data_IF_203722906180
#
_entry.id   IF_203722906180
#
_cell.length_a   1.000
_cell.length_b   1.000
_cell.length_c   1.000
_cell.angle_alpha   90.00
_cell.angle_beta   90.00
_cell.angle_gamma   90.00
#
_symmetry.space_group_name_H-M   'P 1'
#
loop_
_entity.id
_entity.type
_entity.pdbx_description
1 polymer ?
#
# COMPACT_ATOMS: atom_id res chain seq x y z
N UNK A 1 -22.39 -17.42 -14.14
CA UNK A 1 -21.85 -16.29 -14.21
C UNK A 1 -22.69 -15.07 -14.86
N UNK A 2 -23.10 -16.01 -15.74
CA UNK A 2 -23.85 -14.77 -17.00
C UNK A 2 -25.28 -14.32 -16.52
N UNK A 3 -25.76 -14.68 -15.07
CA UNK A 3 -27.09 -13.66 -14.53
C UNK A 3 -27.14 -12.40 -14.49
N UNK A 4 -27.68 -11.65 -14.41
CA UNK A 4 -28.09 -10.27 -14.81
C UNK A 4 -28.75 -10.08 -13.07
N UNK A 5 -28.81 -11.06 -12.44
CA UNK A 5 -28.94 -11.22 -11.03
C UNK A 5 -28.30 -10.55 -10.19
N UNK A 6 -27.47 -9.40 -9.51
CA UNK A 6 -26.20 -9.17 -8.50
C UNK A 6 -26.11 -10.45 -7.57
N UNK A 7 -27.20 -10.34 -6.58
CA UNK A 7 -27.48 -11.99 -6.27
C UNK A 7 -26.71 -12.87 -6.45
N UNK A 8 -27.22 -13.77 -7.49
CA UNK A 8 -26.62 -14.96 -7.85
C UNK A 8 -25.19 -14.90 -8.29
N UNK A 9 -24.79 -13.82 -9.13
CA UNK A 9 -23.27 -13.65 -9.28
C UNK A 9 -22.55 -13.69 -8.18
N UNK A 10 -22.88 -12.72 -6.55
CA UNK A 10 -21.98 -12.64 -5.46
C UNK A 10 -22.11 -13.88 -4.62
N UNK A 11 -23.29 -14.58 -4.43
CA UNK A 11 -23.56 -16.13 -3.85
C UNK A 11 -22.79 -17.02 -4.93
N UNK A 12 -22.26 -17.03 -6.33
CA UNK A 12 -21.77 -18.03 -6.63
C UNK A 12 -20.29 -17.56 -6.65
N UNK A 13 -19.79 -16.50 -6.58
CA UNK A 13 -18.68 -16.10 -6.31
C UNK A 13 -18.10 -16.72 -4.63
N UNK A 14 -18.79 -16.56 -4.01
CA UNK A 14 -18.95 -17.19 -2.64
C UNK A 14 -18.91 -18.64 -2.49
N UNK A 15 -19.83 -19.14 -3.29
CA UNK A 15 -19.50 -21.07 -3.51
C UNK A 15 -18.30 -21.21 -4.25
N UNK A 16 -18.00 -20.60 -4.79
CA UNK A 16 -16.41 -20.66 -5.74
C UNK A 16 -15.52 -20.74 -4.69
N UNK A 17 -15.11 -19.61 -3.90
CA UNK A 17 -14.05 -19.43 -3.26
C UNK A 17 -14.06 -20.49 -1.53
N UNK A 18 -15.15 -21.04 -1.49
CA UNK A 18 -15.34 -21.97 -0.82
C UNK A 18 -15.35 -23.41 -0.58
N UNK A 19 -14.77 -23.82 -2.01
CA UNK A 19 -14.50 -24.94 -2.64
C UNK A 19 -12.66 -24.65 -2.83
N UNK A 20 -11.98 -25.39 -1.76
CA UNK A 20 -10.31 -25.47 -2.42
C UNK A 20 -10.11 -25.76 -3.47
N UNK A 21 -10.25 -25.36 -4.28
CA UNK A 21 -9.59 -25.34 -5.75
C UNK A 21 -9.07 -24.50 -6.33
N UNK A 22 -7.66 -24.52 -6.65
CA UNK A 22 -7.07 -22.58 -7.17
C UNK A 22 -7.79 -23.10 -8.39
N UNK A 23 -7.62 -23.69 -9.41
CA UNK A 23 -8.14 -23.63 -11.36
C UNK A 23 -9.26 -23.40 -11.35
N UNK A 24 -10.42 -23.69 -10.38
CA UNK A 24 -11.92 -23.14 -10.00
C UNK A 24 -11.99 -21.52 -9.80
N UNK A 25 -10.92 -21.55 -9.37
CA UNK A 25 -10.82 -19.76 -8.85
C UNK A 25 -10.30 -18.83 -9.68
N UNK A 26 -9.28 -19.63 -10.74
CA UNK A 26 -8.67 -18.52 -11.57
C UNK A 26 -9.46 -18.76 -13.00
N UNK A 27 -10.61 -19.82 -12.68
CA UNK A 27 -11.34 -19.34 -14.08
C UNK A 27 -12.57 -18.91 -13.93
N UNK A 28 -12.81 -18.87 -12.55
CA UNK A 28 -13.84 -17.30 -11.64
C UNK A 28 -13.37 -15.92 -12.45
N UNK A 29 -12.40 -15.77 -11.97
CA UNK A 29 -11.53 -14.62 -11.67
C UNK A 29 -10.92 -14.18 -13.27
N UNK A 30 -11.14 -14.97 -14.54
CA UNK A 30 -10.85 -14.76 -15.79
C UNK A 30 -12.72 -14.37 -16.25
N UNK A 31 -13.31 -14.99 -15.85
CA UNK A 31 -14.70 -14.88 -16.22
C UNK A 31 -15.42 -13.38 -15.78
N UNK A 32 -14.81 -12.83 -14.65
CA UNK A 32 -15.28 -11.60 -13.96
C UNK A 32 -14.20 -10.63 -14.56
N UNK A 33 -13.48 -10.75 -14.95
CA UNK A 33 -12.30 -9.93 -15.39
C UNK A 33 -12.94 -9.23 -17.24
N UNK A 34 -13.47 -9.99 -17.48
CA UNK A 34 -14.14 -9.80 -18.98
C UNK A 34 -15.50 -9.06 -18.49
N UNK A 35 -15.93 -8.31 -16.81
CA UNK A 35 -17.57 -8.12 -16.50
C UNK A 35 -16.96 -7.31 -15.42
N UNK A 36 -15.30 -6.87 -15.21
CA UNK A 36 -15.49 -6.47 -13.85
C UNK A 36 -16.23 -4.95 -13.67
N UNK A 37 -16.39 -4.33 -14.46
CA UNK A 37 -18.14 -3.21 -13.89
C UNK A 37 -18.61 -3.70 -13.46
N UNK A 38 -19.21 -4.92 -13.31
CA UNK A 38 -20.25 -5.48 -12.76
C UNK A 38 -20.17 -5.75 -11.00
N UNK A 39 -19.12 -5.90 -11.14
CA UNK A 39 -18.49 -6.50 -9.68
C UNK A 39 -17.85 -5.16 -8.76
N UNK A 40 -18.38 -5.39 -7.28
CA UNK A 40 -17.05 -4.77 -6.65
C UNK A 40 -16.34 -4.98 -6.29
N UNK A 41 -15.29 -4.34 -6.51
CA UNK A 41 -13.62 -4.65 -6.05
C UNK A 41 -13.41 -5.47 -5.02
N UNK A 42 -14.10 -5.11 -3.60
CA UNK A 42 -14.11 -5.56 -2.76
C UNK A 42 -14.44 -7.24 -2.84
N UNK A 43 -15.66 -7.70 -3.31
CA UNK A 43 -15.95 -9.14 -3.15
C UNK A 43 -14.54 -9.79 -4.00
N UNK A 44 -14.15 -9.44 -4.71
CA UNK A 44 -13.37 -10.48 -5.33
C UNK A 44 -12.39 -10.17 -4.27
N UNK A 45 -11.34 -9.29 -3.88
CA UNK A 45 -10.06 -9.95 -3.01
C UNK A 45 -10.94 -10.15 -1.58
N UNK A 46 -12.37 -10.15 -1.26
CA UNK A 46 -12.51 -10.47 0.08
C UNK A 46 -13.32 -11.85 -0.08
N UNK A 47 -13.28 -12.41 -1.30
CA UNK A 47 -13.72 -13.40 -1.63
C UNK A 47 -12.08 -14.85 -1.70
N UNK A 48 -11.28 -13.59 -2.09
CA UNK A 48 -9.88 -14.48 -2.02
C UNK A 48 -9.51 -14.70 -0.96
N UNK A 49 -9.78 -13.54 0.10
CA UNK A 49 -9.29 -13.80 1.57
C UNK A 49 -9.70 -14.87 2.18
N UNK A 50 -10.85 -14.89 1.80
CA UNK A 50 -11.76 -16.28 2.86
C UNK A 50 -11.56 -17.69 1.82
N UNK A 51 -10.48 -17.82 0.49
CA UNK A 51 -10.55 -19.37 0.11
C UNK A 51 -9.62 -19.77 1.42
N UNK A 52 -10.14 -21.26 1.40
CA UNK A 52 -10.02 -22.31 2.10
C UNK A 52 -8.87 -23.44 1.99
N UNK A 53 -8.17 -23.49 0.64
CA UNK A 53 -7.36 -24.05 -0.18
C UNK A 53 -5.80 -23.77 0.27
N UNK A 54 -5.46 -24.48 -0.27
CA UNK A 54 -4.03 -24.32 -1.09
C UNK A 54 -3.35 -22.81 -1.41
N UNK A 55 -3.27 -21.96 -0.59
CA UNK A 55 -2.51 -20.40 -0.63
C UNK A 55 -1.36 -20.50 -1.57
N UNK A 56 -0.30 -21.04 -1.32
CA UNK A 56 0.77 -21.23 -1.79
C UNK A 56 0.20 -21.22 -3.79
N UNK A 57 -0.20 -22.69 -3.95
CA UNK A 57 -0.26 -22.82 -5.35
C UNK A 57 -1.29 -21.84 -6.01
N UNK A 58 -2.60 -21.03 -5.25
CA UNK A 58 -3.48 -19.83 -5.47
C UNK A 58 -2.16 -18.60 -5.80
N UNK A 59 -1.48 -18.49 -5.19
CA UNK A 59 -0.51 -17.76 -5.35
C UNK A 59 0.01 -17.87 -6.90
N UNK A 60 1.06 -18.61 -6.91
CA UNK A 60 1.59 -19.35 -7.80
C UNK A 60 0.75 -18.90 -9.27
N UNK A 61 -0.26 -19.57 -9.17
CA UNK A 61 -1.53 -19.34 -10.45
C UNK A 61 -1.94 -18.33 -10.97
N UNK A 62 -2.06 -17.26 -9.80
CA UNK A 62 -2.44 -15.86 -9.69
C UNK A 62 -1.12 -14.87 -10.47
N UNK A 63 0.13 -15.31 -10.13
CA UNK A 63 0.98 -14.51 -10.73
C UNK A 63 1.18 -15.42 -12.17
N UNK A 64 1.28 -16.84 -12.71
CA UNK A 64 1.80 -16.89 -14.06
C UNK A 64 0.68 -16.53 -14.58
N UNK A 65 -0.23 -15.65 -14.37
CA UNK A 65 -1.58 -15.07 -14.73
C UNK A 65 -1.94 -13.93 -14.92
N UNK A 66 -0.90 -13.00 -14.06
CA UNK A 66 -1.08 -11.85 -13.35
C UNK A 66 -1.56 -10.83 -14.95
N UNK A 67 -0.09 -10.99 -15.68
CA UNK A 67 -0.61 -10.16 -16.68
C UNK A 67 -1.63 -10.22 -17.80
N UNK A 68 -1.86 -11.17 -17.63
CA UNK A 68 -3.36 -11.91 -18.68
C UNK A 68 -4.58 -11.05 -17.89
N UNK A 69 -4.57 -10.26 -16.52
CA UNK A 69 -5.71 -10.14 -16.54
C UNK A 69 -5.72 -8.60 -16.44
N UNK A 70 -6.95 -7.57 -16.71
CA UNK A 70 -7.12 -6.14 -16.22
C UNK A 70 -6.36 -5.94 -15.43
N UNK A 71 -6.08 -4.05 -15.59
CA UNK A 71 -5.33 -3.18 -14.43
C UNK A 71 -5.96 -3.37 -12.72
N UNK A 72 -7.49 -3.54 -13.09
CA UNK A 72 -8.43 -3.76 -11.98
C UNK A 72 -8.82 -4.60 -11.36
N UNK A 73 -7.95 -6.21 -12.30
CA UNK A 73 -8.40 -7.31 -11.28
C UNK A 73 -6.89 -7.65 -10.95
N UNK A 74 -5.74 -7.17 -11.29
CA UNK A 74 -3.95 -6.87 -10.97
C UNK A 74 -4.30 -6.11 -9.80
N UNK A 75 -5.07 -4.84 -9.14
CA UNK A 75 -5.27 -4.47 -8.64
C UNK A 75 -6.15 -4.93 -7.25
N UNK A 76 -6.89 -5.66 -7.73
CA UNK A 76 -7.29 -6.92 -6.75
C UNK A 76 -6.33 -7.93 -6.22
N UNK A 77 -5.92 -8.45 -6.91
CA UNK A 77 -5.11 -9.45 -6.46
C UNK A 77 -3.46 -9.40 -5.25
N UNK A 78 -3.17 -7.78 -5.53
CA UNK A 78 -2.03 -7.37 -4.88
C UNK A 78 -2.85 -7.05 -3.50
N UNK A 79 -3.95 -6.63 -3.64
CA UNK A 79 -4.88 -5.90 -2.34
C UNK A 79 -4.91 -7.46 -1.42
N UNK A 80 -5.41 -8.69 -2.13
CA UNK A 80 -5.56 -10.00 -1.75
C UNK A 80 -4.46 -10.49 -0.72
N UNK A 81 -2.86 -10.26 -1.59
CA UNK A 81 -1.74 -10.50 -1.08
C UNK A 81 -1.21 -9.97 -0.14
N UNK A 82 -1.62 -7.96 -0.13
CA UNK A 82 -1.51 -7.73 1.05
C UNK A 82 -2.45 -7.98 2.20
N UNK A 83 -3.11 -7.71 2.21
CA UNK A 83 -4.17 -8.17 3.29
C UNK A 83 -4.64 -9.55 3.85
N UNK A 84 -4.41 -10.04 2.62
CA UNK A 84 -4.13 -12.29 3.42
C UNK A 84 -2.84 -12.20 4.08
N UNK A 85 -2.08 -11.35 4.28
CA UNK A 85 -0.17 -11.98 4.75
C UNK A 85 -0.17 -12.44 3.89
N UNK A 86 0.22 -12.61 2.51
CA UNK A 86 0.86 -13.69 1.65
C UNK A 86 2.15 -12.73 1.12
N UNK A 87 3.30 -13.79 1.67
CA UNK A 87 4.40 -13.21 1.17
C UNK A 87 4.83 -13.40 -0.40
N UNK A 88 5.09 -12.15 -0.97
CA UNK A 88 5.79 -12.15 -2.62
C UNK A 88 6.24 -11.14 -2.45
N UNK A 89 7.61 -11.33 -2.01
CA UNK A 89 8.39 -10.07 -1.65
C UNK A 89 9.19 -9.71 -3.20
N UNK A 90 9.44 -10.46 -3.44
CA UNK A 90 10.34 -10.97 -5.08
C UNK A 90 9.24 -10.18 -6.36
N UNK A 91 8.25 -10.80 -5.96
CA UNK A 91 7.31 -10.38 -7.72
C UNK A 91 6.53 -8.97 -6.97
N UNK A 92 6.60 -8.68 -5.63
CA UNK A 92 6.16 -7.00 -5.45
C UNK A 92 7.44 -6.27 -5.60
N UNK A 93 8.91 -6.42 -5.74
CA UNK A 93 10.26 -5.55 -5.52
C UNK A 93 10.08 -5.64 -7.17
N UNK A 94 9.84 -6.96 -8.19
CA UNK A 94 9.87 -6.55 -9.82
C UNK A 94 8.99 -5.38 -9.93
N UNK A 95 7.77 -5.47 -9.12
CA UNK A 95 6.76 -4.54 -9.89
C UNK A 95 7.22 -3.10 -9.15
N UNK A 96 7.82 -2.77 -8.04
CA UNK A 96 7.90 -1.70 -7.44
C UNK A 96 9.79 -0.68 -8.85
N UNK A 97 9.95 -1.71 -9.25
CA UNK A 97 11.49 -1.01 -9.71
C UNK A 97 11.11 -1.54 -11.42
N UNK A 98 10.04 -2.29 -11.92
CA UNK A 98 9.80 -2.17 -13.52
C UNK A 98 9.32 -1.11 -13.73
N UNK A 99 10.13 -0.19 -14.66
CA UNK A 99 9.90 0.80 -15.96
C UNK A 99 7.89 0.97 -16.53
N UNK A 100 8.54 -1.00 -16.73
CA UNK A 100 7.08 -0.80 -17.83
C UNK A 100 5.68 -1.16 -16.72
N UNK A 101 6.03 -1.22 -15.41
CA UNK A 101 4.82 -1.59 -14.67
C UNK A 101 3.98 -0.49 -14.54
N UNK A 102 2.48 0.05 -14.49
CA UNK A 102 1.41 1.36 -14.59
C UNK A 102 1.92 1.71 -12.78
N UNK A 103 1.64 3.18 -12.97
CA UNK A 103 1.48 3.87 -11.82
C UNK A 103 0.90 3.07 -10.68
N UNK A 104 -0.04 2.72 -10.59
CA UNK A 104 -0.91 1.97 -9.48
C UNK A 104 -0.63 0.51 -9.00
N UNK A 105 -0.03 -0.17 -10.26
CA UNK A 105 0.57 -1.17 -9.59
C UNK A 105 1.64 -0.92 -8.72
N UNK A 106 2.91 0.19 -9.15
CA UNK A 106 4.07 0.35 -8.50
C UNK A 106 3.40 0.87 -7.02
N UNK A 107 2.35 1.55 -6.66
CA UNK A 107 2.02 2.32 -5.93
C UNK A 107 1.21 1.16 -4.77
N UNK A 108 0.87 -0.04 -5.59
CA UNK A 108 0.56 -1.15 -4.56
C UNK A 108 1.64 -1.79 -4.20
N UNK A 109 2.49 -2.35 -4.72
CA UNK A 109 3.76 -2.31 -4.41
C UNK A 109 4.52 -1.87 -3.16
N UNK A 110 4.37 -0.32 -3.22
CA UNK A 110 5.07 0.24 -1.92
C UNK A 110 4.27 0.05 -0.67
N UNK A 111 3.11 0.30 -0.82
CA UNK A 111 2.18 -0.17 0.14
C UNK A 111 2.01 -1.45 0.36
N UNK A 112 2.39 -2.35 -0.16
CA UNK A 112 2.78 -3.90 0.43
C UNK A 112 4.12 -3.75 1.23
N UNK A 113 5.13 -3.16 0.94
CA UNK A 113 6.46 -3.00 1.52
C UNK A 113 6.37 -2.34 2.68
N UNK A 114 5.21 -1.02 2.48
CA UNK A 114 4.45 -0.36 4.23
C UNK A 114 4.59 -1.32 5.17
N UNK A 115 3.26 -2.65 4.73
CA UNK A 115 3.47 -3.54 5.77
C UNK A 115 4.43 -4.98 5.76
N UNK A 116 5.15 -4.89 4.66
CA UNK A 116 6.14 -6.05 4.83
C UNK A 116 7.23 -5.74 4.82
N UNK A 117 8.01 -4.57 5.30
CA UNK A 117 9.23 -3.83 5.01
C UNK A 117 10.08 -5.29 4.79
N UNK A 118 11.21 -4.92 3.61
CA UNK A 118 12.67 -5.33 3.84
C UNK A 118 13.58 -4.63 3.19
N UNK A 119 14.57 -4.91 3.41
CA UNK A 119 15.99 -3.35 2.95
C UNK A 119 16.28 -3.50 1.70
N UNK A 120 15.92 -4.20 0.58
CA UNK A 120 15.90 -3.77 -0.76
C UNK A 120 14.93 -2.62 -0.97
N UNK A 121 14.22 -3.21 -0.84
CA UNK A 121 12.75 -2.15 -0.66
C UNK A 121 12.81 -1.09 -0.18
N UNK A 122 13.20 -0.62 0.76
CA UNK A 122 13.37 -0.04 1.75
C UNK A 122 14.52 1.40 0.98
N UNK A 123 15.27 0.77 0.35
CA UNK A 123 16.53 1.73 -0.17
C UNK A 123 15.42 2.35 -1.79
N UNK A 124 14.94 1.37 -2.19
CA UNK A 124 13.63 2.00 -3.49
C UNK A 124 13.11 2.81 -3.09
N UNK A 125 12.46 2.60 -2.19
CA UNK A 125 11.23 3.49 -1.43
C UNK A 125 12.09 5.05 -1.18
N UNK A 126 13.07 4.79 -0.04
CA UNK A 126 13.61 6.16 0.18
C UNK A 126 14.08 6.69 -1.07
N UNK A 127 14.57 6.38 -2.07
CA UNK A 127 14.77 7.35 -3.34
C UNK A 127 13.54 7.98 -4.00
N UNK A 128 12.87 7.05 -3.87
CA UNK A 128 11.62 7.59 -4.45
C UNK A 128 10.74 9.12 -3.71
N UNK A 129 11.01 8.94 -2.40
CA UNK A 129 10.59 9.73 -1.46
C UNK A 129 11.80 10.98 -1.53
N UNK A 130 12.98 10.58 -1.46
CA UNK A 130 13.62 11.76 -1.91
C UNK A 130 13.61 12.47 -3.58
N UNK A 131 12.47 11.78 -3.82
CA UNK A 131 12.27 12.18 -5.36
C UNK A 131 13.70 12.33 -6.46
N UNK A 132 14.45 11.46 -6.38
CA UNK A 132 15.81 11.15 -6.99
C UNK A 132 15.87 11.01 -8.39
N UNK A 133 14.48 10.03 -8.68
CA UNK A 133 13.95 10.19 -10.29
C UNK A 133 13.38 11.26 -11.06
N UNK A 134 12.88 12.38 -10.74
CA UNK A 134 11.96 13.30 -11.12
C UNK A 134 10.67 12.70 -11.19
N UNK A 135 10.35 11.76 -10.36
CA UNK A 135 8.90 11.46 -10.43
C UNK A 135 7.26 12.18 -9.89
N UNK A 136 6.47 12.00 -10.33
CA UNK A 136 5.41 12.72 -10.02
C UNK A 136 4.81 12.75 -8.67
N UNK A 137 4.48 13.83 -8.20
CA UNK A 137 4.68 13.91 -6.26
C UNK A 137 3.38 12.83 -5.79
N UNK A 138 2.61 11.69 -6.52
CA UNK A 138 1.70 11.15 -5.95
C UNK A 138 2.95 9.97 -5.32
N UNK A 139 4.18 9.72 -6.31
CA UNK A 139 5.10 8.38 -6.01
C UNK A 139 5.97 9.35 -4.43
N UNK A 140 6.03 10.56 -4.24
CA UNK A 140 6.49 11.21 -3.59
C UNK A 140 5.87 11.34 -2.20
N UNK A 141 4.84 11.09 -2.05
CA UNK A 141 3.49 11.02 -1.12
C UNK A 141 3.62 9.75 -0.44
N UNK A 142 2.97 8.45 -1.47
CA UNK A 142 3.14 7.62 -0.98
C UNK A 142 4.12 6.86 -0.36
N UNK A 143 5.79 6.78 -0.97
CA UNK A 143 6.80 6.61 -0.44
C UNK A 143 6.29 7.22 1.09
N UNK A 144 6.72 8.37 1.39
CA UNK A 144 6.80 9.13 2.16
C UNK A 144 5.74 8.87 3.60
N UNK A 145 4.66 8.32 3.11
CA UNK A 145 3.94 7.49 4.07
C UNK A 145 4.59 6.07 4.24
N UNK A 146 4.59 5.17 3.62
CA UNK A 146 5.67 3.56 3.71
C UNK A 146 7.34 4.22 4.45
N UNK A 147 7.35 5.27 4.38
CA UNK A 147 8.82 5.36 4.93
C UNK A 147 8.71 5.25 7.03
N UNK A 148 7.28 5.14 7.06
CA UNK A 148 7.18 4.78 8.83
C UNK A 148 7.43 3.71 9.20
N UNK A 149 7.70 2.39 8.36
CA UNK A 149 8.00 1.29 8.27
C UNK A 149 9.73 0.88 8.11
N UNK A 150 10.25 2.14 7.84
CA UNK A 150 11.76 2.04 7.94
C UNK A 150 12.81 2.80 8.74
N UNK A 151 12.87 2.76 10.17
CA UNK A 151 13.21 3.63 11.07
C UNK A 151 15.11 3.15 10.67
N UNK A 152 15.31 4.73 10.96
CA UNK A 152 17.08 5.04 10.37
C UNK A 152 17.17 6.89 9.75
N UNK A 153 18.64 6.74 10.39
CA UNK A 153 18.74 7.95 9.81
C UNK A 153 18.58 8.88 8.69
N UNK A 154 18.42 7.72 7.46
CA UNK A 154 18.27 8.32 6.12
C UNK A 154 16.58 8.62 5.61
N UNK A 155 16.04 7.87 6.52
CA UNK A 155 14.47 8.19 6.65
C UNK A 155 13.82 9.25 7.65
N UNK A 156 14.78 9.53 8.63
CA UNK A 156 14.83 10.89 9.40
C UNK A 156 15.19 12.12 8.31
N UNK A 157 16.08 12.37 8.09
CA UNK A 157 16.25 13.14 7.10
C UNK A 157 15.91 13.33 5.81
N UNK A 158 15.29 12.23 5.04
CA UNK A 158 14.19 12.32 3.80
C UNK A 158 12.55 13.15 4.10
N UNK A 159 12.42 12.44 5.62
CA UNK A 159 11.03 13.12 5.86
C UNK A 159 11.09 14.53 6.14
N UNK A 160 11.73 14.62 7.30
CA UNK A 160 12.37 15.97 7.37
C UNK A 160 12.58 17.24 6.08
N UNK A 161 13.30 16.63 5.01
CA UNK A 161 13.03 17.69 3.86
C UNK A 161 12.25 17.76 3.41
N UNK A 162 11.12 16.69 3.67
CA UNK A 162 9.95 17.18 2.72
C UNK A 162 8.69 17.50 3.47
N UNK A 163 8.96 17.89 4.79
CA UNK A 163 8.07 18.56 5.66
C UNK A 163 8.03 20.11 4.37
N UNK A 164 8.92 20.49 4.37
CA UNK A 164 9.26 21.65 3.48
C UNK A 164 8.42 21.50 2.04
N UNK A 165 7.85 20.51 1.28
CA UNK A 165 7.41 20.12 0.28
C UNK A 165 6.78 21.32 -0.37
N UNK A 166 6.52 22.44 -1.48
CA UNK A 166 5.11 22.71 -1.71
C UNK A 166 3.69 21.75 -1.82
N UNK A 167 4.66 20.31 -1.87
CA UNK A 167 2.78 19.86 -1.99
C UNK A 167 2.25 19.21 -0.71
N UNK A 168 1.33 19.68 0.00
CA UNK A 168 0.46 19.25 1.07
C UNK A 168 0.51 17.73 1.34
N UNK A 169 0.56 17.08 0.29
CA UNK A 169 0.12 15.44 0.54
C UNK A 169 1.75 14.47 1.26
N UNK A 170 2.84 15.36 0.41
CA UNK A 170 4.02 14.90 0.59
C UNK A 170 3.98 15.07 1.85
N UNK A 171 3.96 16.69 2.36
CA UNK A 171 3.73 17.08 3.53
C UNK A 171 3.34 16.42 4.57
N UNK A 172 2.38 16.07 4.50
CA UNK A 172 1.07 15.57 5.53
C UNK A 172 1.76 14.21 5.77
N UNK A 173 2.11 13.49 5.35
CA UNK A 173 2.49 11.87 5.12
C UNK A 173 3.68 11.56 5.73
N UNK A 174 4.92 12.60 5.32
CA UNK A 174 6.23 12.38 6.23
C UNK A 174 5.55 13.05 7.54
N UNK A 175 4.90 14.03 7.89
CA UNK A 175 4.60 14.53 9.24
C UNK A 175 3.92 13.11 10.19
N UNK A 176 3.13 12.45 9.31
CA UNK A 176 2.45 11.35 9.86
C UNK A 176 3.41 10.08 9.78
N UNK A 177 4.55 10.34 9.12
CA UNK A 177 5.61 9.24 9.60
C UNK A 177 6.43 8.91 10.30
N UNK A 178 6.77 10.42 10.57
CA UNK A 178 8.10 10.93 11.70
C UNK A 178 7.09 10.59 12.69
N UNK A 179 5.81 11.25 13.07
CA UNK A 179 4.95 10.94 14.63
C UNK A 179 5.26 9.18 14.86
N UNK A 180 4.47 8.81 13.87
CA UNK A 180 4.64 7.10 13.95
C UNK A 180 5.98 6.43 14.07
N UNK A 181 7.37 7.02 13.77
CA UNK A 181 8.59 6.93 13.86
C UNK A 181 9.08 6.85 15.43
N UNK A 182 7.89 7.91 16.03
CA UNK A 182 8.31 8.20 17.80
C UNK A 182 9.12 9.30 17.95
N UNK A 183 9.67 9.68 16.83
CA UNK A 183 10.48 11.55 16.67
C UNK A 183 9.23 12.27 17.89
N UNK A 184 10.19 12.89 18.69
CA UNK A 184 9.67 14.16 19.12
C UNK A 184 9.86 15.08 19.12
N UNK A 185 9.67 16.11 20.06
CA UNK A 185 9.42 17.93 20.08
C UNK A 185 11.64 17.74 20.30
N UNK A 186 12.64 16.91 20.75
CA UNK A 186 13.72 17.18 20.85
C UNK A 186 14.39 16.93 19.59
N UNK A 187 13.72 15.97 18.93
CA UNK A 187 14.40 15.10 17.75
C UNK A 187 13.97 16.20 16.65
N UNK A 188 13.15 16.72 16.67
CA UNK A 188 12.52 17.64 15.64
C UNK A 188 12.98 19.26 15.79
N UNK A 189 14.06 19.89 16.57
CA UNK A 189 14.40 20.86 17.03
C UNK A 189 14.56 21.86 15.79
N UNK A 190 15.19 21.55 14.59
CA UNK A 190 15.78 21.86 13.96
C UNK A 190 14.59 22.54 12.65
N UNK A 191 13.46 21.94 13.12
CA UNK A 191 12.19 21.63 12.35
C UNK A 191 11.57 22.91 12.77
N UNK A 192 11.34 23.19 14.53
CA UNK A 192 10.71 24.01 15.33
C UNK A 192 11.59 25.57 15.42
N UNK A 193 12.61 25.34 15.00
CA UNK A 193 13.91 26.88 15.29
C UNK A 193 13.80 27.56 13.49
N UNK A 194 13.43 26.05 12.67
CA UNK A 194 13.40 26.80 11.15
C UNK A 194 12.27 27.61 10.60
N UNK A 195 12.64 28.46 9.97
CA UNK A 195 11.60 29.46 9.00
C UNK A 195 10.16 28.96 8.06
N UNK A 196 10.57 27.83 8.48
CA UNK A 196 9.27 26.98 7.29
C UNK A 196 8.46 26.91 8.23
N UNK A 197 7.11 28.29 8.43
CA UNK A 197 6.06 28.13 9.33
C UNK A 197 4.69 27.11 8.91
N UNK A 198 4.64 25.89 8.04
CA UNK A 198 3.88 25.15 7.83
C UNK A 198 4.44 23.65 8.31
N UNK A 199 5.77 23.59 7.87
CA UNK A 199 6.80 22.01 8.41
C UNK A 199 6.38 22.23 10.30
N UNK A 200 6.43 23.71 10.84
CA UNK A 200 6.20 23.88 12.42
C UNK A 200 4.89 23.79 12.65
N UNK A 201 3.68 24.07 12.04
CA UNK A 201 2.57 23.76 12.27
C UNK A 201 2.10 22.53 12.50
N UNK A 202 2.25 21.53 11.39
CA UNK A 202 1.74 20.72 10.94
C UNK A 202 2.63 20.19 12.32
N UNK A 203 3.56 19.51 12.34
CA UNK A 203 4.68 18.57 13.59
C UNK A 203 3.94 19.05 14.66
N UNK A 204 3.83 20.18 15.25
CA UNK A 204 3.44 20.74 16.51
C UNK A 204 1.79 19.95 16.46
N UNK A 205 0.98 20.15 15.51
CA UNK A 205 -0.59 19.51 15.07
C UNK A 205 -0.37 17.85 15.70
N UNK A 206 0.75 17.43 15.06
CA UNK A 206 0.57 15.71 15.17
C UNK A 206 1.06 15.58 16.54
N UNK A 207 2.38 15.75 17.34
CA UNK A 207 2.60 15.60 18.53
C UNK A 207 1.95 16.03 19.39
N UNK A 208 1.59 17.34 19.57
CA UNK A 208 -0.06 17.39 20.58
C UNK A 208 -0.56 16.66 20.69
N UNK A 209 -1.41 15.86 19.09
CA UNK A 209 -2.25 14.94 19.18
C UNK A 209 -1.78 14.08 19.88
N UNK A 210 -0.83 13.55 19.62
CA UNK A 210 -0.60 12.26 20.15
C UNK A 210 -0.15 12.16 21.95
N UNK A 211 0.15 13.62 22.37
CA UNK A 211 0.41 13.70 23.60
C UNK A 211 -0.99 13.61 24.29
N UNK A 212 -2.40 14.09 23.70
CA UNK A 212 -3.50 14.28 24.53
C UNK A 212 -3.82 12.82 24.25
N UNK A 213 -3.90 11.60 23.25
CA UNK A 213 -4.48 10.50 22.69
C UNK A 213 -3.69 9.51 24.04
N UNK A 214 -2.41 10.02 24.50
CA UNK A 214 -1.40 8.93 25.60
C UNK A 214 -2.04 9.35 26.20
N UNK A 215 -2.33 10.81 26.94
CA UNK A 215 -3.01 11.12 28.56
C UNK A 215 -4.43 10.71 28.69
N UNK A 216 -5.18 10.40 27.75
CA UNK A 216 -6.87 10.48 27.75
C UNK A 216 -6.32 8.70 27.87
N UNK A 217 -5.97 7.97 27.49
CA UNK A 217 -5.51 6.33 27.72
C UNK A 217 -5.14 5.79 29.19
N UNK A 218 -4.49 7.05 29.96
CA UNK A 218 -4.09 6.64 31.12
C UNK A 218 -4.92 7.08 32.51
N UNK A 219 -6.33 7.28 31.92
CA UNK A 219 -7.70 7.42 32.72
C UNK A 219 -8.58 6.20 32.57
#
# INVERSE_FOLDING_TARGET
MRSVNVYCRENTLKAIYSINNPQLVISALKIIDKNLTFHHPKLIYDGLLNFKGDKENLKEMLFESFNAYSAGMQLNILNYFRFGNICCDKEMLELLTSEKANNELRFSAIRYFEKFPNDEAGSVIQAIAENMEGRTWEYQAIASSALKSYPGDVTFRILVKNLSSSNWHIRQNSAISLEKLGYTYHDLISVFDGNDRYAREIMRYRLDRRTAESEAMKV
#
